data_IF_661184762267
#
_entry.id   IF_661184762267
#
_cell.length_a   1.000
_cell.length_b   1.000
_cell.length_c   1.000
_cell.angle_alpha   90.00
_cell.angle_beta   90.00
_cell.angle_gamma   90.00
#
_symmetry.space_group_name_H-M   'P 1'
#
loop_
_entity.id
_entity.type
_entity.pdbx_description
1 polymer ?
#
# COMPACT_ATOMS: atom_id res chain seq x y z
N UNK A 1 8.74 29.03 15.88
CA UNK A 1 7.68 28.80 14.76
C UNK A 1 7.55 27.64 13.82
N UNK A 2 6.78 27.03 13.35
CA UNK A 2 7.28 26.09 12.69
C UNK A 2 7.77 26.85 11.00
N UNK A 3 8.56 26.16 11.14
CA UNK A 3 8.90 26.95 9.09
C UNK A 3 8.22 25.88 8.00
N UNK A 4 7.22 25.47 8.17
CA UNK A 4 6.41 25.06 6.98
C UNK A 4 6.63 23.42 7.03
N UNK A 5 7.31 22.81 7.40
CA UNK A 5 7.44 21.16 8.07
C UNK A 5 6.63 20.60 8.70
N UNK A 6 5.59 21.18 9.50
CA UNK A 6 4.23 20.34 9.24
C UNK A 6 3.55 20.09 8.23
N UNK A 7 3.54 18.89 8.39
CA UNK A 7 2.28 17.59 7.56
C UNK A 7 1.02 18.60 7.55
N UNK A 8 0.31 19.22 6.55
CA UNK A 8 -0.94 19.21 6.46
C UNK A 8 -2.09 17.94 6.87
N UNK A 9 -2.55 18.56 7.52
CA UNK A 9 -3.72 17.13 7.89
C UNK A 9 -4.21 16.73 7.09
N UNK A 10 -4.35 15.00 7.12
CA UNK A 10 -4.84 14.45 5.83
C UNK A 10 -6.24 14.75 5.31
N UNK A 11 -6.81 14.62 4.14
CA UNK A 11 -7.47 15.54 3.72
C UNK A 11 -8.44 13.69 3.75
N UNK A 12 -8.44 12.43 4.23
CA UNK A 12 -8.84 11.55 4.17
C UNK A 12 -8.55 10.89 4.84
N UNK A 13 -8.88 11.37 6.55
CA UNK A 13 -8.55 10.92 8.16
C UNK A 13 -8.50 9.42 8.25
N UNK A 14 -9.61 8.73 7.62
CA UNK A 14 -10.33 7.53 7.95
C UNK A 14 -9.55 6.40 6.91
N UNK A 15 -8.89 6.93 5.83
CA UNK A 15 -8.17 6.08 4.64
C UNK A 15 -7.13 5.75 5.07
N UNK A 16 -6.55 4.61 5.90
CA UNK A 16 -5.18 4.73 6.19
C UNK A 16 -4.81 4.01 5.55
N UNK A 17 -3.54 4.11 5.11
CA UNK A 17 -2.58 3.44 3.40
C UNK A 17 -1.40 2.91 4.58
N UNK A 18 -1.00 1.55 4.32
CA UNK A 18 0.16 0.68 4.31
C UNK A 18 1.00 0.32 3.86
N UNK A 19 2.01 0.52 3.68
CA UNK A 19 3.30 0.15 2.88
C UNK A 19 3.67 -1.07 3.38
N UNK A 20 3.88 -1.72 2.43
CA UNK A 20 4.79 -2.95 2.78
C UNK A 20 6.10 -3.48 1.93
N UNK A 21 7.55 -2.86 1.95
CA UNK A 21 8.47 -3.13 1.00
C UNK A 21 9.67 -3.45 2.45
N UNK A 22 10.36 -3.88 1.35
CA UNK A 22 11.51 -4.27 2.08
C UNK A 22 12.68 -3.28 1.47
N UNK A 23 11.90 -2.50 0.57
CA UNK A 23 13.33 -1.60 0.07
C UNK A 23 12.70 -0.09 0.45
N UNK A 24 13.42 0.44 1.49
CA UNK A 24 12.92 2.06 2.33
C UNK A 24 12.76 2.75 1.42
N UNK A 25 13.71 3.32 0.93
CA UNK A 25 13.52 4.15 0.11
C UNK A 25 12.30 4.37 -0.69
N UNK A 26 12.15 2.96 -1.59
CA UNK A 26 10.79 2.98 -2.16
C UNK A 26 9.47 3.08 -1.53
N UNK A 27 9.31 2.33 -0.25
CA UNK A 27 8.60 3.08 0.99
C UNK A 27 8.39 4.53 1.01
N UNK A 28 9.59 5.04 1.24
CA UNK A 28 9.43 6.00 1.66
C UNK A 28 8.78 7.35 0.53
N UNK A 29 9.69 6.82 -0.78
CA UNK A 29 8.98 7.62 -1.89
C UNK A 29 7.84 7.85 -2.01
N UNK A 30 7.28 6.49 -2.08
CA UNK A 30 5.61 6.10 -2.13
C UNK A 30 5.01 6.86 -1.24
N UNK A 31 5.63 7.15 -0.14
CA UNK A 31 4.47 6.94 1.29
C UNK A 31 4.67 8.41 0.97
N UNK A 32 5.55 9.20 0.75
CA UNK A 32 5.62 11.17 0.80
C UNK A 32 4.48 11.45 -0.65
N UNK A 33 4.57 10.84 -1.41
CA UNK A 33 3.63 11.29 -2.70
C UNK A 33 1.97 10.51 -2.08
N UNK A 34 1.95 9.44 -1.65
CA UNK A 34 0.22 9.54 -0.99
C UNK A 34 -0.39 10.71 -0.09
N UNK A 35 0.99 10.88 0.49
CA UNK A 35 0.31 11.75 1.93
C UNK A 35 0.53 13.59 0.95
N UNK A 36 1.04 13.27 0.09
CA UNK A 36 0.48 14.95 -0.75
C UNK A 36 -0.90 14.77 -0.96
N UNK A 37 -1.20 13.31 -1.50
CA UNK A 37 -2.56 13.21 -2.34
C UNK A 37 -3.98 13.34 -0.69
N UNK A 38 -2.96 13.60 0.49
CA UNK A 38 -3.95 13.69 1.71
C UNK A 38 -4.45 12.27 2.27
N UNK A 39 -3.69 11.47 1.84
CA UNK A 39 -3.86 9.91 2.56
C UNK A 39 -3.23 9.80 3.96
N UNK A 40 -2.87 8.85 5.10
CA UNK A 40 -2.19 8.96 5.83
C UNK A 40 -1.43 7.89 5.35
N UNK A 41 0.04 7.65 5.76
CA UNK A 41 0.65 6.65 5.44
C UNK A 41 1.10 5.86 7.00
N UNK A 42 1.28 4.80 6.98
CA UNK A 42 2.07 3.98 7.87
C UNK A 42 2.91 2.92 7.35
N UNK A 43 3.82 2.60 7.55
CA UNK A 43 4.60 1.22 7.62
C UNK A 43 5.22 0.38 8.91
N UNK A 44 5.94 -0.52 8.64
CA UNK A 44 6.04 -1.99 9.31
C UNK A 44 7.02 -1.14 10.03
N UNK A 45 7.15 -1.73 11.82
CA UNK A 45 8.04 -1.39 12.24
C UNK A 45 8.74 -2.65 12.85
N UNK A 46 9.89 -3.15 12.36
CA UNK A 46 10.97 -3.83 12.48
C UNK A 46 11.18 -4.14 14.16
N UNK A 47 10.92 -5.74 14.70
CA UNK A 47 10.78 -6.87 14.10
C UNK A 47 9.20 -7.38 13.51
N UNK A 48 8.31 -6.44 13.05
CA UNK A 48 6.75 -6.82 13.24
C UNK A 48 6.86 -7.68 12.03
N UNK A 49 6.42 -9.01 12.09
CA UNK A 49 5.95 -9.92 10.60
C UNK A 49 4.78 -8.87 10.22
N UNK A 50 4.26 -9.18 8.73
CA UNK A 50 3.21 -8.51 8.13
C UNK A 50 1.50 -8.56 8.76
N UNK A 51 1.57 -9.69 9.37
CA UNK A 51 0.02 -9.93 10.15
C UNK A 51 0.43 -8.89 11.48
N UNK A 52 1.21 -8.90 11.82
CA UNK A 52 1.43 -7.97 12.99
C UNK A 52 1.41 -6.28 12.93
N UNK A 53 1.94 -5.88 11.74
CA UNK A 53 2.19 -4.66 11.14
C UNK A 53 -0.01 -4.42 11.07
N UNK A 54 -0.29 -5.61 10.28
CA UNK A 54 -1.73 -5.15 10.18
C UNK A 54 -2.61 -5.13 10.92
N UNK A 55 -2.49 -6.06 12.65
CA UNK A 55 -2.99 -5.66 13.81
C UNK A 55 -3.13 -4.52 13.95
N UNK A 56 -2.05 -3.91 14.40
CA UNK A 56 -1.52 -2.89 14.63
C UNK A 56 -1.76 -1.65 13.89
N UNK A 57 -1.56 -1.67 12.58
CA UNK A 57 -1.91 -0.20 11.55
C UNK A 57 -3.57 -0.22 11.08
N UNK A 58 -4.43 -1.68 11.22
CA UNK A 58 -5.74 -1.82 10.57
C UNK A 58 -6.24 -0.65 9.52
N UNK A 59 -5.05 -1.18 8.12
CA UNK A 59 -5.36 -0.38 7.25
C UNK A 59 -6.43 -0.18 6.43
N UNK A 60 -7.03 0.49 5.74
CA UNK A 60 -7.86 0.35 4.45
C UNK A 60 -7.31 -0.12 3.52
N UNK A 61 -6.24 0.22 3.17
CA UNK A 61 -5.55 -0.44 1.76
C UNK A 61 -4.12 -0.44 2.16
N UNK A 62 -3.81 -1.71 1.93
CA UNK A 62 -2.63 -1.88 1.79
C UNK A 62 -1.45 -2.38 0.31
N UNK A 63 -0.13 -1.43 0.04
CA UNK A 63 0.58 -1.29 -0.76
C UNK A 63 1.51 -2.39 -0.67
N UNK A 64 1.28 -3.87 -1.32
CA UNK A 64 2.38 -4.73 -1.21
C UNK A 64 3.54 -4.62 -2.45
N UNK A 65 4.58 -4.36 -1.95
CA UNK A 65 5.41 -4.51 -2.64
C UNK A 65 5.65 -5.89 -3.38
N UNK A 66 5.95 -6.40 -4.77
CA UNK A 66 5.38 -7.19 -5.74
C UNK A 66 7.05 -8.34 -5.09
N UNK A 67 7.98 -7.75 -5.08
CA UNK A 67 9.33 -8.58 -4.83
C UNK A 67 9.73 -9.18 -3.41
N UNK A 68 8.88 -9.00 -2.22
CA UNK A 68 8.72 -9.23 -0.88
C UNK A 68 7.96 -10.62 -1.07
N UNK A 69 8.59 -11.87 -0.92
CA UNK A 69 7.70 -12.97 -1.00
C UNK A 69 7.11 -13.32 0.46
N UNK A 70 7.37 -12.69 1.51
CA UNK A 70 6.71 -12.47 3.13
C UNK A 70 5.47 -11.94 3.00
N UNK A 71 5.33 -10.93 2.06
CA UNK A 71 4.31 -10.07 2.21
C UNK A 71 3.31 -10.52 0.81
N UNK A 72 3.99 -10.67 -0.61
CA UNK A 72 3.43 -10.71 -1.39
C UNK A 72 3.16 -12.32 -1.67
N UNK A 73 2.05 -12.99 -1.34
CA UNK A 73 1.49 -14.28 -1.21
C UNK A 73 0.16 -14.66 -1.17
N UNK A 74 0.03 -15.86 -1.33
CA UNK A 74 -1.90 -16.47 -1.05
C UNK A 74 -2.32 -16.21 0.28
N UNK A 75 -1.85 -16.79 1.08
CA UNK A 75 -1.90 -16.49 2.54
C UNK A 75 -2.11 -15.29 2.87
N UNK A 76 -0.94 -14.11 2.64
CA UNK A 76 -1.58 -12.61 3.48
C UNK A 76 -2.38 -12.03 2.63
N UNK A 77 -1.94 -11.90 1.17
CA UNK A 77 -3.55 -11.80 0.20
C UNK A 77 -5.05 -12.75 1.06
N UNK A 78 -4.88 -13.27 1.48
CA UNK A 78 -6.50 -14.30 1.73
C UNK A 78 -6.85 -13.25 3.35
N UNK A 79 -5.93 -13.40 4.30
CA UNK A 79 -6.48 -12.71 5.28
C UNK A 79 -6.60 -11.32 5.14
N UNK A 80 -6.05 -10.76 4.14
CA UNK A 80 -5.88 -9.27 4.13
C UNK A 80 -7.36 -9.19 3.08
N UNK A 81 -8.20 -10.06 2.43
CA UNK A 81 -9.35 -9.93 2.28
C UNK A 81 -10.35 -10.17 3.33
N UNK A 82 -10.11 -11.34 4.42
CA UNK A 82 -11.07 -11.67 5.08
C UNK A 82 -11.10 -11.05 5.98
N UNK A 83 -10.18 -9.73 6.30
CA UNK A 83 -10.19 -8.23 7.01
C UNK A 83 -10.78 -7.37 6.60
N UNK A 84 -11.31 -7.08 5.50
CA UNK A 84 -12.02 -6.01 4.55
C UNK A 84 -10.86 -5.29 4.17
N UNK A 85 -9.76 -5.63 4.20
CA UNK A 85 -8.47 -4.69 3.63
C UNK A 85 -8.52 -4.82 2.01
N UNK A 86 -8.46 -3.76 0.91
CA UNK A 86 -7.94 -3.68 -0.21
C UNK A 86 -6.38 -3.85 -0.13
N UNK A 87 -5.46 -4.71 -1.12
CA UNK A 87 -4.51 -4.88 -1.72
C UNK A 87 -4.38 -3.87 -3.18
N UNK A 88 -3.18 -3.60 -2.99
CA UNK A 88 -2.27 -2.92 -4.52
C UNK A 88 -1.27 -3.66 -4.18
N UNK A 89 -1.19 -4.48 -5.25
CA UNK A 89 0.44 -4.86 -5.69
C UNK A 89 1.62 -4.01 -6.60
N UNK A 90 2.19 -3.32 -5.81
CA UNK A 90 3.29 -2.66 -6.40
C UNK A 90 4.93 -2.60 -7.02
N UNK A 91 5.33 -2.22 -8.40
CA UNK A 91 6.50 -2.86 -8.70
C UNK A 91 6.91 -2.55 -10.27
N UNK A 92 8.18 -2.89 -10.58
CA UNK A 92 8.80 -2.78 -11.60
C UNK A 92 8.03 -3.74 -12.96
N UNK A 93 7.53 -3.21 -14.15
CA UNK A 93 7.21 -3.85 -15.40
C UNK A 93 7.38 -5.63 -15.12
N UNK A 94 8.97 -5.94 -15.02
CA UNK A 94 9.10 -7.00 -15.25
C UNK A 94 8.75 -7.66 -13.92
N UNK A 95 8.80 -7.01 -12.64
CA UNK A 95 8.17 -7.65 -11.09
C UNK A 95 6.76 -7.84 -11.39
N UNK A 96 5.80 -6.96 -12.22
CA UNK A 96 4.44 -7.38 -11.66
C UNK A 96 3.85 -8.11 -12.81
N UNK A 97 5.20 -8.53 -14.07
CA UNK A 97 4.43 -9.11 -15.06
C UNK A 97 4.52 -11.09 -13.82
N UNK A 98 5.32 -11.02 -13.03
CA UNK A 98 5.77 -11.82 -12.33
C UNK A 98 4.45 -12.50 -11.47
N UNK A 99 4.17 -11.62 -11.16
CA UNK A 99 2.93 -11.67 -10.27
C UNK A 99 1.70 -11.56 -10.79
N UNK A 100 1.69 -11.34 -12.00
CA UNK A 100 0.25 -11.15 -12.66
C UNK A 100 -0.91 -12.01 -12.37
N UNK A 101 -0.94 -13.34 -12.55
CA UNK A 101 -1.51 -14.49 -12.65
C UNK A 101 -2.35 -14.45 -11.14
N UNK A 102 -1.03 -14.10 -9.92
CA UNK A 102 -1.10 -14.11 -8.46
C UNK A 102 -2.79 -12.52 -8.12
N UNK A 103 -2.83 -11.63 -8.74
CA UNK A 103 -3.37 -10.56 -8.71
C UNK A 103 -4.63 -10.71 -9.63
N UNK A 104 -4.58 -11.36 -10.44
CA UNK A 104 -5.62 -11.60 -11.36
C UNK A 104 -6.62 -12.44 -9.94
N UNK A 105 -6.05 -13.51 -9.31
CA UNK A 105 -6.59 -14.61 -8.96
C UNK A 105 -7.38 -14.27 -7.64
N UNK A 106 -6.69 -12.42 -6.72
CA UNK A 106 -7.64 -11.96 -5.69
C UNK A 106 -8.17 -10.91 -6.36
N UNK A 107 -8.22 -10.59 -7.70
CA UNK A 107 -9.11 -9.47 -7.82
C UNK A 107 -8.21 -8.07 -7.53
N UNK A 108 -7.11 -8.19 -7.40
CA UNK A 108 -5.99 -6.73 -6.98
C UNK A 108 -5.23 -6.38 -8.19
N UNK A 109 -5.35 -5.05 -7.97
CA UNK A 109 -5.09 -3.56 -8.71
C UNK A 109 -3.19 -3.98 -8.58
N UNK A 110 -3.12 -3.72 -9.50
CA UNK A 110 -1.15 -3.48 -9.96
C UNK A 110 -1.56 -1.84 -10.15
N UNK A 111 0.15 -1.68 -9.47
CA UNK A 111 0.48 -0.19 -9.86
C UNK A 111 1.75 0.11 -10.17
N UNK A 112 2.26 0.51 -11.65
CA UNK A 112 3.63 -0.03 -12.21
C UNK A 112 4.07 1.82 -11.47
N UNK A 113 5.62 1.36 -10.72
CA UNK A 113 6.20 2.42 -10.03
C UNK A 113 7.63 2.39 -10.72
N UNK A 114 7.91 4.00 -11.13
CA UNK A 114 7.70 5.39 -10.85
C UNK A 114 6.01 5.67 -10.69
N UNK A 115 5.15 5.79 -10.59
CA UNK A 115 3.44 6.05 -10.68
C UNK A 115 3.55 7.25 -10.67
N UNK A 116 2.59 7.56 -11.82
CA UNK A 116 2.34 8.96 -12.01
C UNK A 116 1.31 9.59 -10.86
N UNK A 117 1.46 10.83 -10.42
CA UNK A 117 0.84 10.99 -9.27
C UNK A 117 -0.99 10.91 -9.45
N UNK A 118 -1.43 10.91 -11.03
CA UNK A 118 -2.87 11.17 -10.74
C UNK A 118 -3.78 9.53 -10.99
N UNK A 119 -2.52 8.75 -11.75
CA UNK A 119 -2.82 7.28 -11.65
C UNK A 119 -2.69 6.49 -10.44
N UNK A 120 -1.74 7.05 -9.51
CA UNK A 120 -1.74 6.55 -7.85
C UNK A 120 -2.55 6.74 -7.43
N UNK A 121 -3.31 8.00 -7.45
CA UNK A 121 -4.84 8.85 -6.83
C UNK A 121 -5.73 7.78 -7.29
N UNK A 122 -6.05 7.39 -8.60
CA UNK A 122 -7.11 6.71 -8.88
C UNK A 122 -7.23 5.55 -8.72
N UNK A 123 -6.04 4.78 -8.35
CA UNK A 123 -5.24 3.31 -8.24
C UNK A 123 -6.39 3.11 -6.31
N UNK A 124 -6.02 4.35 -5.75
CA UNK A 124 -5.93 4.20 -3.99
C UNK A 124 -7.43 4.20 -4.05
N UNK A 125 -8.10 5.30 -4.84
CA UNK A 125 -9.68 5.33 -4.85
C UNK A 125 -10.41 4.19 -5.35
N UNK A 126 -9.98 3.39 -5.76
CA UNK A 126 -10.55 2.38 -6.43
C UNK A 126 -10.50 1.13 -5.64
N UNK A 127 -9.08 1.29 -5.11
CA UNK A 127 -8.41 0.28 -3.92
C UNK A 127 -9.89 0.63 -2.45
N UNK A 128 -9.91 1.48 -1.90
CA UNK A 128 -10.87 2.45 -0.97
C UNK A 128 -12.17 1.43 -1.10
N UNK A 129 -12.84 2.03 -2.46
CA UNK A 129 -14.00 1.72 -2.81
C UNK A 129 -13.94 -0.16 -2.47
N UNK A 130 -13.12 -0.95 -3.06
CA UNK A 130 -13.04 -2.30 -2.85
C UNK A 130 -13.03 -2.61 -1.62
N UNK A 131 -12.45 -2.06 -0.57
CA UNK A 131 -12.76 -2.20 1.02
C UNK A 131 -13.77 -2.35 1.51
N UNK A 132 -14.14 -3.30 2.30
CA UNK A 132 -15.18 -3.74 3.16
C UNK A 132 -15.02 -3.92 4.77
#
# INVERSE_FOLDING_TARGET
>A
MSIGFEANPPTHPDSMILILSADAVAAALLGALIETLGYPVRFARPPENTDQTIRRVRPKVCLLDCVDPGSCNDEVLGRAAMRGISVVIFGTSAALDRVRALALEHDIDMLLVPPDPAELDETIKRAIRKAG
#
